data_IF_388979327692
#
_entry.id   IF_388979327692
#
_cell.length_a   1.000
_cell.length_b   1.000
_cell.length_c   1.000
_cell.angle_alpha   90.00
_cell.angle_beta   90.00
_cell.angle_gamma   90.00
#
_symmetry.space_group_name_H-M   'P 1'
#
loop_
_entity.id
_entity.type
_entity.pdbx_description
1 polymer ?
#
# COMPACT_ATOMS: atom_id res chain seq x y z
N UNK A 1 5.91 -16.23 24.74
CA UNK A 1 4.72 -16.95 24.78
C UNK A 1 3.92 -16.32 24.26
N UNK A 2 3.08 -16.71 22.78
CA UNK A 2 2.00 -15.60 22.74
C UNK A 2 1.23 -15.05 23.36
N UNK A 3 1.06 -15.63 24.06
CA UNK A 3 0.20 -14.41 25.23
C UNK A 3 0.93 -13.49 25.89
N UNK A 4 2.08 -13.71 25.88
CA UNK A 4 2.89 -12.19 26.92
C UNK A 4 3.25 -11.37 25.73
N UNK A 5 3.50 -11.78 24.53
CA UNK A 5 3.56 -10.26 22.98
C UNK A 5 2.14 -10.37 22.87
N UNK A 6 1.21 -11.07 23.08
CA UNK A 6 -0.42 -10.23 22.89
C UNK A 6 -0.37 -9.09 24.27
N UNK A 7 0.04 -9.43 25.38
CA UNK A 7 -0.51 -8.83 27.08
C UNK A 7 0.49 -7.24 26.70
N UNK A 8 1.19 -7.19 25.93
CA UNK A 8 2.54 -5.96 25.13
C UNK A 8 1.32 -4.88 24.32
N UNK A 9 -0.15 -5.73 23.58
CA UNK A 9 -0.67 -5.08 22.81
C UNK A 9 -1.64 -4.56 23.39
N UNK A 10 -1.37 -2.83 23.55
CA UNK A 10 -2.24 -2.24 23.89
C UNK A 10 -3.70 -2.34 24.09
N UNK A 11 -4.87 -2.87 24.59
CA UNK A 11 -6.21 -3.18 24.01
C UNK A 11 -6.57 -2.13 23.60
N UNK A 12 -6.50 -0.47 24.35
CA UNK A 12 -6.68 0.15 23.98
C UNK A 12 -6.31 0.84 21.96
N UNK A 13 -5.34 0.95 22.54
CA UNK A 13 -4.72 1.17 21.19
C UNK A 13 -5.46 0.46 19.84
N UNK A 14 -5.49 -0.94 20.36
CA UNK A 14 -6.25 -2.22 19.17
C UNK A 14 -7.86 -1.61 19.37
N UNK A 15 -8.30 -1.06 19.72
CA UNK A 15 -9.89 -0.18 19.74
C UNK A 15 -9.56 0.89 19.27
N UNK A 16 -9.10 1.80 19.15
CA UNK A 16 -8.69 2.99 18.46
C UNK A 16 -8.34 2.51 17.14
N UNK A 17 -7.74 1.59 16.93
CA UNK A 17 -6.94 0.95 15.37
C UNK A 17 -8.32 0.65 14.57
N UNK A 18 -9.39 -0.56 15.29
CA UNK A 18 -10.36 -0.76 14.66
C UNK A 18 -11.42 0.26 14.03
N UNK A 19 -11.66 1.09 15.06
CA UNK A 19 -12.81 2.21 15.22
C UNK A 19 -11.65 3.29 13.71
N UNK A 20 -10.78 3.55 13.79
CA UNK A 20 -10.00 4.44 12.84
C UNK A 20 -10.34 4.02 11.11
N UNK A 21 -9.94 2.40 11.69
CA UNK A 21 -9.96 1.91 10.16
C UNK A 21 -11.25 1.77 9.70
N UNK A 22 -12.28 1.35 10.57
CA UNK A 22 -13.43 1.16 9.89
C UNK A 22 -13.80 2.67 9.58
N UNK A 23 -13.57 3.96 9.96
CA UNK A 23 -13.72 5.25 9.92
C UNK A 23 -13.58 5.57 8.55
N UNK A 24 -12.02 4.86 7.80
CA UNK A 24 -11.46 5.48 6.55
C UNK A 24 -12.60 4.29 5.83
N UNK A 25 -12.38 2.89 6.03
CA UNK A 25 -13.02 2.04 5.48
C UNK A 25 -14.41 2.55 5.06
N UNK A 26 -15.31 3.08 5.56
CA UNK A 26 -16.71 3.35 5.49
C UNK A 26 -16.37 4.81 4.57
N UNK A 27 -15.44 5.49 4.71
CA UNK A 27 -15.02 7.14 3.44
C UNK A 27 -14.82 6.49 2.68
N UNK A 28 -14.07 5.40 2.58
CA UNK A 28 -13.87 4.68 1.20
C UNK A 28 -14.84 4.20 0.20
N UNK A 29 -15.64 3.58 1.01
CA UNK A 29 -16.64 2.71 -0.32
C UNK A 29 -17.87 3.93 -0.25
N UNK A 30 -18.01 4.81 0.96
CA UNK A 30 -18.83 6.00 0.55
C UNK A 30 -18.42 6.65 -0.98
N UNK A 31 -17.11 6.89 -1.05
CA UNK A 31 -16.43 7.74 -2.13
C UNK A 31 -16.26 6.79 -3.42
N UNK A 32 -17.04 5.47 -3.17
CA UNK A 32 -16.93 4.62 -4.18
C UNK A 32 -15.67 4.06 -4.64
N UNK A 33 -14.54 4.18 -3.74
CA UNK A 33 -13.38 3.86 -3.95
C UNK A 33 -12.81 2.39 -3.27
N UNK A 34 -13.74 1.63 -2.42
CA UNK A 34 -13.78 0.52 -2.43
C UNK A 34 -15.21 -0.45 -2.55
N UNK A 35 -14.90 -1.69 -2.79
CA UNK A 35 -16.44 -2.31 -2.85
C UNK A 35 -16.52 -2.61 -1.35
N UNK A 36 -17.79 -3.08 -1.33
CA UNK A 36 -18.19 -3.33 0.50
C UNK A 36 -17.21 -4.29 0.75
N UNK A 37 -16.63 -5.78 -0.42
CA UNK A 37 -15.80 -6.40 0.63
C UNK A 37 -14.38 -5.80 0.66
N UNK A 38 -14.41 -5.14 -0.21
CA UNK A 38 -12.84 -4.54 -0.13
C UNK A 38 -12.36 -3.24 1.03
N UNK A 39 -14.09 -2.65 1.81
CA UNK A 39 -13.88 -1.95 2.91
C UNK A 39 -13.66 -3.27 3.90
N UNK A 40 -14.59 -4.41 4.10
CA UNK A 40 -14.68 -4.92 4.99
C UNK A 40 -12.60 -5.60 4.94
N UNK A 41 -12.15 -5.87 4.24
CA UNK A 41 -10.57 -6.38 3.96
C UNK A 41 -9.92 -5.38 4.60
N UNK A 42 -10.15 -3.58 3.60
CA UNK A 42 -9.36 -2.50 4.44
C UNK A 42 -9.84 -2.67 6.22
N UNK A 43 -10.71 -2.51 6.90
CA UNK A 43 -10.96 -2.61 7.82
C UNK A 43 -9.79 -3.56 8.96
N UNK A 44 -10.15 -4.85 7.90
CA UNK A 44 -9.40 -5.96 9.36
C UNK A 44 -7.86 -5.54 8.98
N UNK A 45 -7.17 -5.47 7.79
CA UNK A 45 -5.72 -5.27 7.15
C UNK A 45 -5.65 -3.38 8.26
N UNK A 46 -6.41 -2.67 7.97
CA UNK A 46 -5.92 -1.50 8.78
C UNK A 46 -5.88 -1.53 10.24
N UNK A 47 -6.86 -2.40 10.82
CA UNK A 47 -7.17 -2.49 12.75
C UNK A 47 -5.89 -3.02 12.73
N UNK A 48 -5.64 -4.57 12.31
CA UNK A 48 -4.31 -4.93 12.44
C UNK A 48 -3.08 -4.08 12.87
N UNK A 49 -2.64 -3.93 11.71
CA UNK A 49 -1.35 -2.34 11.27
C UNK A 49 -1.35 -1.76 12.29
N UNK A 50 -2.39 -1.19 12.66
CA UNK A 50 -2.32 0.20 13.30
C UNK A 50 -2.46 -0.23 14.64
N UNK A 51 -3.08 -1.74 15.22
CA UNK A 51 -2.98 -1.85 16.15
C UNK A 51 -1.69 -2.56 16.75
N UNK A 52 -0.75 -3.36 15.82
CA UNK A 52 0.23 -3.46 16.04
C UNK A 52 1.74 -2.41 16.13
N UNK A 53 1.44 -1.64 15.59
CA UNK A 53 2.47 -0.22 15.89
C UNK A 53 2.08 1.14 14.98
N UNK A 54 1.77 1.98 15.24
CA UNK A 54 1.71 3.34 14.32
C UNK A 54 2.57 3.51 12.87
N UNK A 55 3.51 3.34 13.07
CA UNK A 55 4.28 3.33 11.81
C UNK A 55 3.60 2.40 11.04
N UNK A 56 3.21 1.21 11.39
CA UNK A 56 2.41 0.40 10.01
C UNK A 56 1.63 0.79 10.01
N UNK A 57 0.58 1.23 10.55
CA UNK A 57 -1.13 1.57 10.16
C UNK A 57 -0.42 2.80 9.58
N UNK A 58 -0.28 4.04 9.83
CA UNK A 58 0.44 4.94 9.31
C UNK A 58 0.83 4.83 7.64
N UNK A 59 2.21 3.59 7.24
CA UNK A 59 2.17 3.56 6.23
C UNK A 59 1.43 2.57 5.03
N UNK A 60 0.52 2.26 5.86
CA UNK A 60 -0.65 1.44 5.38
C UNK A 60 -1.70 2.67 4.45
N UNK A 61 -1.63 3.52 5.42
CA UNK A 61 -2.71 4.56 5.01
C UNK A 61 -2.37 5.66 3.99
N UNK A 62 -1.17 5.57 4.03
CA UNK A 62 -0.27 6.72 3.48
C UNK A 62 -0.24 5.86 1.62
N UNK A 63 -0.08 4.57 1.91
CA UNK A 63 -0.07 4.06 0.49
C UNK A 63 -1.31 4.00 0.28
N UNK A 64 -2.40 3.56 0.90
CA UNK A 64 -3.89 3.47 0.58
C UNK A 64 -4.26 5.24 -0.17
N UNK A 65 -3.55 5.97 0.76
CA UNK A 65 -4.17 7.49 0.53
C UNK A 65 -3.90 7.64 -0.64
N UNK A 66 -2.26 7.68 -0.82
CA UNK A 66 -2.27 8.43 -1.82
C UNK A 66 -2.59 7.79 -3.43
N UNK A 67 -2.30 6.31 -2.91
CA UNK A 67 -3.28 5.33 -4.25
C UNK A 67 -4.67 5.74 -4.90
N UNK A 68 -5.31 5.72 -3.55
CA UNK A 68 -6.39 6.26 -3.91
C UNK A 68 -6.92 7.61 -4.80
N UNK A 69 -5.89 8.72 -4.53
CA UNK A 69 -6.28 9.47 -5.30
C UNK A 69 -5.39 9.54 -6.81
N UNK A 70 -4.47 9.08 -6.64
CA UNK A 70 -3.54 8.51 -8.08
C UNK A 70 -4.57 7.66 -8.97
N UNK A 71 -5.12 6.98 -8.51
CA UNK A 71 -6.24 6.01 -9.30
C UNK A 71 -7.18 6.77 -9.62
N UNK A 72 -7.91 7.85 -9.09
CA UNK A 72 -8.71 9.31 -9.72
C UNK A 72 -8.58 10.13 -10.68
N UNK A 73 -7.15 9.83 -10.49
CA UNK A 73 -6.56 11.29 -11.62
C UNK A 73 -6.02 10.46 -12.92
N UNK A 74 -5.76 8.73 -12.65
CA UNK A 74 -5.44 7.78 -13.71
C UNK A 74 -6.77 7.66 -14.60
N UNK A 75 -7.97 7.48 -13.70
CA UNK A 75 -9.43 6.96 -14.39
C UNK A 75 -9.69 7.94 -15.56
N UNK A 76 -9.30 9.28 -15.29
CA UNK A 76 -9.68 10.00 -16.04
C UNK A 76 -8.58 10.02 -17.57
N UNK A 77 -7.63 9.72 -17.71
CA UNK A 77 -6.65 9.02 -18.59
C UNK A 77 -7.00 8.02 -19.53
N UNK A 78 -7.24 6.67 -18.04
CA UNK A 78 -7.32 5.15 -18.69
C UNK A 78 -9.19 5.55 -19.50
N UNK A 79 -10.07 6.29 -18.98
CA UNK A 79 -11.23 6.44 -19.56
C UNK A 79 -11.23 7.07 -20.81
N UNK A 80 -10.19 7.69 -21.51
CA UNK A 80 -9.80 8.09 -22.93
C UNK A 80 -9.33 7.08 -23.64
N UNK A 81 -8.49 6.18 -22.99
CA UNK A 81 -7.93 4.85 -23.69
C UNK A 81 -8.64 4.27 -24.21
N UNK A 82 -9.82 3.87 -23.19
CA UNK A 82 -10.20 2.04 -23.18
C UNK A 82 -11.76 2.57 -23.30
N UNK A 83 -12.27 3.03 -24.49
CA UNK A 83 -13.57 2.91 -25.31
C UNK A 83 -13.54 1.06 -25.71
N UNK A 84 -14.37 0.65 -24.30
CA UNK A 84 -15.16 -0.81 -24.42
C UNK A 84 -14.70 -1.78 -23.34
N UNK A 85 -13.45 -1.79 -22.34
CA UNK A 85 -13.06 -2.71 -21.46
C UNK A 85 -13.94 -2.37 -19.82
N UNK A 86 -13.60 -3.31 -19.24
CA UNK A 86 -14.94 -3.23 -18.37
C UNK A 86 -14.37 -2.61 -16.97
N UNK A 87 -15.49 -1.95 -16.45
CA UNK A 87 -15.72 -0.85 -15.47
C UNK A 87 -14.88 -1.91 -14.02
N UNK A 88 -14.07 -1.94 -13.82
CA UNK A 88 -13.12 -2.07 -12.55
C UNK A 88 -12.89 -0.71 -11.86
N UNK A 89 -13.91 -0.31 -11.68
CA UNK A 89 -13.58 1.21 -10.39
C UNK A 89 -13.47 1.06 -9.58
N UNK A 90 -13.47 -0.32 -9.14
CA UNK A 90 -13.72 -0.71 -7.38
C UNK A 90 -11.96 -1.66 -6.90
N UNK A 91 -11.54 -1.24 -5.97
CA UNK A 91 -11.02 -2.13 -5.32
C UNK A 91 -11.61 -3.31 -4.70
N UNK A 92 -11.37 -4.14 -5.07
CA UNK A 92 -12.09 -5.80 -4.38
C UNK A 92 -11.67 -6.22 -3.10
N UNK A 93 -12.27 -7.00 -2.37
CA UNK A 93 -11.41 -7.85 -1.36
C UNK A 93 -10.34 -8.25 -1.80
N UNK A 94 -10.24 -9.31 -2.82
CA UNK A 94 -8.91 -9.97 -3.22
C UNK A 94 -8.04 -8.53 -3.38
N UNK A 95 -8.01 -7.87 -4.60
CA UNK A 95 -7.04 -7.06 -4.69
C UNK A 95 -6.10 -6.28 -3.08
N UNK A 96 -6.91 -6.18 -1.96
CA UNK A 96 -7.06 -4.87 -0.82
C UNK A 96 -6.06 -6.70 -0.12
N UNK A 97 -6.13 -7.40 0.33
CA UNK A 97 -6.21 -8.75 0.28
C UNK A 97 -4.52 -8.90 0.11
N UNK A 98 -4.54 -9.41 -1.41
CA UNK A 98 -3.10 -9.36 -2.39
C UNK A 98 -2.27 -8.66 -2.12
N UNK A 99 -2.58 -7.07 -2.07
CA UNK A 99 -1.48 -5.96 -1.88
C UNK A 99 -0.86 -5.91 -0.40
N UNK A 100 -1.57 -6.56 0.66
CA UNK A 100 -1.65 -6.04 1.97
C UNK A 100 -1.30 -7.95 2.87
N UNK A 101 -1.58 -8.57 2.62
CA UNK A 101 -1.56 -10.08 3.25
C UNK A 101 0.07 -10.10 3.96
N UNK A 102 0.75 -9.70 2.87
CA UNK A 102 2.58 -10.08 3.26
C UNK A 102 2.97 -9.07 4.11
N UNK A 103 1.87 -7.40 3.87
CA UNK A 103 2.25 -6.96 4.79
C UNK A 103 2.03 -6.99 6.36
N UNK A 104 0.57 -8.24 6.80
CA UNK A 104 -0.17 -8.09 7.55
C UNK A 104 0.83 -9.19 8.37
N UNK A 105 1.07 -9.96 7.77
CA UNK A 105 2.31 -11.22 7.97
C UNK A 105 3.36 -11.04 8.59
N UNK A 106 4.17 -9.63 7.97
CA UNK A 106 5.31 -9.17 8.65
C UNK A 106 5.42 -8.57 9.30
N UNK A 107 4.20 -7.75 9.81
CA UNK A 107 3.33 -6.98 10.99
C UNK A 107 3.12 -7.94 12.41
N UNK A 108 2.56 -9.14 11.73
CA UNK A 108 2.21 -9.99 13.25
C UNK A 108 3.22 -10.83 13.49
N UNK A 109 4.57 -11.00 12.64
CA UNK A 109 5.83 -11.41 13.24
C UNK A 109 6.76 -11.02 13.61
N UNK A 110 6.46 -9.30 13.30
CA UNK A 110 7.16 -8.25 13.80
C UNK A 110 6.77 -7.83 15.71
N UNK A 111 5.24 -8.43 15.71
CA UNK A 111 4.47 -8.50 17.05
C UNK A 111 4.84 -9.81 17.93
N UNK A 112 5.10 -10.51 17.38
CA UNK A 112 5.61 -11.46 18.36
C UNK A 112 6.79 -11.87 18.78
N UNK A 113 7.78 -11.50 17.55
CA UNK A 113 9.43 -11.50 17.63
C UNK A 113 10.20 -9.92 18.81
N UNK A 114 9.71 -9.20 18.40
CA UNK A 114 9.89 -7.61 19.06
C UNK A 114 9.02 -7.15 19.74
N UNK A 115 7.47 -7.46 19.60
CA UNK A 115 6.51 -6.70 20.75
C UNK A 115 6.23 -5.44 19.76
N UNK A 116 5.14 -4.32 20.74
CA UNK A 116 3.98 -3.36 19.62
C UNK A 116 5.19 -2.57 20.31
N UNK A 117 6.41 -2.18 20.18
CA UNK A 117 7.38 -0.65 20.71
C UNK A 117 7.48 -0.16 19.36
N UNK A 118 7.58 0.78 18.91
CA UNK A 118 7.64 1.49 17.96
C UNK A 118 8.94 1.88 17.72
N UNK A 119 10.38 1.17 17.99
CA UNK A 119 11.67 0.98 17.66
C UNK A 119 12.00 1.39 16.44
N UNK A 120 13.42 2.59 16.54
CA UNK A 120 13.39 3.09 14.97
C UNK A 120 14.19 1.86 14.28
N UNK A 121 14.99 1.84 13.03
CA UNK A 121 15.68 1.18 12.92
C UNK A 121 16.90 1.38 12.90
N UNK A 122 17.74 -0.06 14.28
CA UNK A 122 18.79 0.27 14.59
C UNK A 122 19.35 -1.55 14.16
N UNK A 123 20.17 -1.49 13.95
CA UNK A 123 20.65 -2.61 13.80
C UNK A 123 21.90 -2.89 14.69
N UNK A 124 22.45 -2.50 15.35
CA UNK A 124 23.15 -2.73 16.52
C UNK A 124 22.75 -3.67 17.94
N UNK A 125 21.29 -2.89 17.83
CA UNK A 125 20.45 -3.78 19.27
C UNK A 125 19.65 -4.37 18.71
N UNK A 126 18.89 -4.12 17.76
CA UNK A 126 17.68 -5.11 17.39
C UNK A 126 17.62 -5.44 15.35
N UNK A 127 18.59 -6.16 15.29
CA UNK A 127 18.86 -6.28 14.12
C UNK A 127 17.80 -7.30 13.35
N UNK A 128 17.17 -7.93 14.12
CA UNK A 128 15.86 -8.73 13.59
C UNK A 128 14.46 -7.63 13.62
N UNK A 129 13.86 -6.96 14.18
CA UNK A 129 12.96 -6.29 14.03
C UNK A 129 13.26 -4.81 12.80
N UNK A 130 14.72 -4.10 12.92
CA UNK A 130 14.98 -3.13 11.90
C UNK A 130 14.84 -4.20 10.48
N UNK A 131 15.41 -5.67 10.39
CA UNK A 131 14.78 -6.18 9.27
C UNK A 131 13.60 -5.95 8.68
N UNK A 132 12.77 -6.21 9.69
CA UNK A 132 11.34 -6.53 9.45
C UNK A 132 10.58 -5.12 8.84
N UNK A 133 10.35 -4.45 9.86
CA UNK A 133 10.49 -3.18 9.22
C UNK A 133 10.93 -2.36 8.05
N UNK A 134 12.03 -2.82 7.88
CA UNK A 134 12.72 -2.54 6.43
C UNK A 134 12.21 -3.82 5.36
N UNK A 135 11.81 -4.62 5.90
CA UNK A 135 10.79 -5.42 4.56
C UNK A 135 9.61 -5.36 4.86
N UNK A 136 8.90 -4.70 6.10
CA UNK A 136 7.38 -4.10 5.33
C UNK A 136 7.16 -3.09 4.54
N UNK A 137 7.90 -1.79 4.96
CA UNK A 137 8.44 -0.54 4.32
C UNK A 137 9.00 -0.94 2.82
N UNK A 138 9.54 -1.72 2.74
CA UNK A 138 10.02 -1.90 1.23
C UNK A 138 8.94 -2.75 0.30
N UNK A 139 8.04 -3.37 1.03
CA UNK A 139 7.09 -4.26 0.18
C UNK A 139 6.09 -3.26 0.49
N UNK A 140 5.49 -2.11 0.76
CA UNK A 140 4.55 -0.95 0.78
C UNK A 140 5.19 0.24 -0.35
N UNK A 141 6.41 0.10 -0.08
CA UNK A 141 7.09 0.89 -1.37
C UNK A 141 6.51 0.48 -3.25
N UNK A 142 6.97 -0.74 -2.96
CA UNK A 142 7.33 -1.43 -3.93
C UNK A 142 5.92 -1.42 -5.04
N UNK A 143 4.54 -2.08 -3.97
CA UNK A 143 3.30 -2.03 -4.13
C UNK A 143 2.92 -0.40 -4.47
N UNK A 144 3.26 0.51 -3.83
CA UNK A 144 2.88 1.98 -4.06
C UNK A 144 3.37 2.82 -5.37
N UNK A 145 4.95 2.31 -5.61
CA UNK A 145 5.48 2.58 -6.88
C UNK A 145 4.85 2.14 -8.20
N UNK A 146 4.55 0.45 -7.95
CA UNK A 146 3.47 -0.10 -9.41
C UNK A 146 2.14 0.10 -9.25
N UNK A 147 1.92 0.90 -8.54
CA UNK A 147 0.89 1.85 -8.41
C UNK A 147 0.83 3.01 -8.96
N UNK A 148 1.88 3.56 -8.55
CA UNK A 148 2.42 5.02 -9.10
C UNK A 148 3.00 5.03 -10.66
N UNK A 149 3.34 3.98 -10.93
CA UNK A 149 3.55 3.48 -12.50
C UNK A 149 2.38 3.82 -13.35
N UNK A 150 1.58 2.77 -12.67
CA UNK A 150 0.72 2.52 -13.78
C UNK A 150 -0.35 3.58 -13.68
N UNK A 151 -0.63 4.42 -12.63
CA UNK A 151 -1.54 5.50 -12.60
C UNK A 151 -0.82 6.80 -13.63
N UNK A 152 0.29 7.45 -13.23
CA UNK A 152 1.21 8.43 -13.81
C UNK A 152 1.67 7.80 -14.97
N UNK A 153 2.15 6.50 -14.82
CA UNK A 153 2.47 6.17 -17.12
C UNK A 153 1.69 6.18 -17.56
N UNK A 154 0.25 6.32 -17.37
CA UNK A 154 -0.89 6.53 -18.28
C UNK A 154 -1.04 7.65 -18.84
N UNK A 155 -0.36 8.96 -18.15
CA UNK A 155 -0.85 10.56 -17.97
C UNK A 155 0.58 10.48 -19.08
N UNK A 156 1.63 9.86 -19.52
CA UNK A 156 2.89 10.18 -20.16
C UNK A 156 2.59 10.74 -21.50
N UNK A 157 2.53 12.11 -22.04
CA UNK A 157 2.54 12.62 -23.10
C UNK A 157 3.53 11.77 -24.09
N UNK A 158 4.17 11.05 -24.10
CA UNK A 158 5.25 10.17 -25.07
C UNK A 158 4.57 9.30 -25.46
N UNK A 159 4.58 8.91 -26.89
CA UNK A 159 3.59 7.54 -27.59
C UNK A 159 3.91 6.73 -27.60
N UNK A 160 4.93 6.15 -27.04
CA UNK A 160 5.08 4.69 -26.47
C UNK A 160 5.45 4.82 -25.19
N UNK A 161 5.21 3.21 -24.81
CA UNK A 161 6.23 2.91 -23.60
C UNK A 161 7.23 1.51 -24.23
N UNK A 162 7.97 1.75 -23.53
CA UNK A 162 8.97 0.20 -24.01
C UNK A 162 8.74 -0.73 -22.90
N UNK A 163 8.47 -2.00 -23.84
CA UNK A 163 8.47 -3.56 -22.69
C UNK A 163 9.58 -4.06 -22.69
N UNK A 164 9.78 -4.23 -21.13
CA UNK A 164 11.00 -4.77 -20.59
C UNK A 164 11.51 -5.96 -21.05
N UNK A 165 10.88 -6.84 -21.54
CA UNK A 165 10.74 -8.15 -22.35
C UNK A 165 11.88 -8.02 -23.55
N UNK A 166 11.33 -7.21 -24.14
CA UNK A 166 11.14 -7.13 -25.70
C UNK A 166 12.09 -5.48 -25.96
N UNK A 167 12.36 -5.24 -24.83
CA UNK A 167 12.78 -3.40 -25.60
C UNK A 167 12.49 -2.83 -26.68
N UNK A 168 11.26 -3.30 -26.72
CA UNK A 168 10.19 -2.83 -28.51
C UNK A 168 9.26 -1.85 -27.77
N UNK A 169 9.04 -0.52 -28.47
CA UNK A 169 8.27 0.25 -28.24
C UNK A 169 6.61 -0.25 -28.43
N UNK A 170 5.83 -0.89 -27.33
CA UNK A 170 4.31 -0.60 -27.27
C UNK A 170 3.23 0.52 -26.76
N UNK A 171 2.27 0.05 -27.26
CA UNK A 171 0.93 1.02 -27.25
C UNK A 171 1.14 1.14 -26.05
N UNK A 172 0.50 2.57 -25.94
CA UNK A 172 0.23 3.62 -24.49
C UNK A 172 -1.16 2.24 -23.64
N UNK A 173 -0.44 2.12 -22.14
CA UNK A 173 -1.83 0.92 -21.51
C UNK A 173 -1.59 -0.48 -21.92
N UNK A 174 -0.37 -0.78 -22.65
CA UNK A 174 0.35 -2.12 -22.62
C UNK A 174 0.63 -2.31 -21.32
N UNK A 175 -0.01 -3.49 -20.37
CA UNK A 175 0.67 -4.11 -19.28
C UNK A 175 2.16 -4.79 -20.08
N UNK A 176 2.69 -4.15 -18.99
CA UNK A 176 4.47 -4.48 -18.73
C UNK A 176 4.99 -3.34 -19.28
N UNK A 177 4.19 -2.59 -19.99
CA UNK A 177 5.64 -1.47 -20.59
C UNK A 177 5.99 0.03 -19.85
N UNK A 178 6.98 -0.08 -19.49
CA UNK A 178 7.78 1.40 -19.10
C UNK A 178 7.69 2.32 -19.45
N UNK A 179 7.22 3.49 -18.69
CA UNK A 179 7.34 4.63 -19.25
C UNK A 179 8.07 5.99 -18.23
N UNK A 180 9.24 6.59 -18.68
CA UNK A 180 10.03 7.77 -17.79
C UNK A 180 9.48 8.48 -17.21
N UNK A 181 8.04 8.53 -16.98
CA UNK A 181 7.64 9.63 -16.17
C UNK A 181 7.08 8.18 -15.23
N UNK A 182 6.58 7.04 -15.54
CA UNK A 182 5.91 5.91 -14.37
C UNK A 182 7.18 6.10 -13.51
N UNK A 183 8.12 5.57 -14.32
CA UNK A 183 10.00 5.59 -13.45
C UNK A 183 10.01 6.44 -12.31
N UNK A 184 9.84 7.39 -12.81
CA UNK A 184 9.95 8.72 -11.71
C UNK A 184 8.94 8.84 -10.68
N UNK A 185 8.03 8.12 -11.34
CA UNK A 185 6.58 8.03 -10.37
C UNK A 185 6.84 7.16 -9.40
N UNK A 186 7.59 5.90 -9.54
CA UNK A 186 8.22 4.64 -8.62
C UNK A 186 8.79 5.64 -8.12
N UNK A 187 9.97 6.13 -7.85
CA UNK A 187 10.80 6.66 -7.12
C UNK A 187 10.75 7.49 -6.05
N UNK A 188 9.29 8.33 -6.37
CA UNK A 188 8.79 9.48 -5.76
C UNK A 188 7.74 8.52 -4.91
N UNK A 189 7.43 7.75 -4.88
CA UNK A 189 6.48 7.06 -4.06
C UNK A 189 6.56 5.75 -3.57
N UNK A 190 8.57 5.24 -3.78
CA UNK A 190 9.32 4.94 -2.93
C UNK A 190 9.99 6.14 -1.57
N UNK A 191 10.31 6.81 -2.05
CA UNK A 191 10.65 8.09 -1.00
C UNK A 191 9.82 8.69 -0.38
N UNK A 192 8.63 8.70 -0.39
CA UNK A 192 7.27 9.42 0.53
C UNK A 192 7.38 7.86 1.47
N UNK A 193 7.12 6.72 1.28
CA UNK A 193 7.40 6.08 2.56
C UNK A 193 8.45 5.85 3.03
N UNK A 194 9.35 6.00 2.44
CA UNK A 194 10.55 6.52 3.26
C UNK A 194 10.76 7.51 4.44
N UNK A 195 10.33 8.57 4.04
CA UNK A 195 10.13 9.57 4.98
C UNK A 195 9.08 9.62 5.96
N UNK A 196 8.22 8.61 5.79
CA UNK A 196 7.26 8.63 6.85
C UNK A 196 7.63 7.27 7.86
N UNK A 197 8.24 6.74 7.06
CA UNK A 197 9.10 5.71 8.10
C UNK A 197 10.06 6.07 9.22
N UNK A 198 10.75 7.30 8.94
CA UNK A 198 11.99 7.53 9.55
C UNK A 198 10.84 8.54 10.76
N UNK A 199 9.44 9.15 10.92
CA UNK A 199 8.13 9.75 11.33
C UNK A 199 8.55 8.91 13.11
#
# INVERSE_FOLDING_TARGET
NILSAMASIDYVRMLIAFCCAGAIARRGYRKKSLSSGGAVAAMLVGGITLGITWRFGLTLLLFYGSSSQLTKIGKHAKDKLEEGHSKESQRGATQVLSCSMTGVVLAIVYASLVGSDDIPVDYDTNPTGSFLLCAYLGFFACCNGDTWASELGTLSKAKSATLITTLSDVPKGTNGGISFLGTAASIAGGRLVRWLARL
#
